data_IF_156671278496
#
_entry.id   IF_156671278496
#
_cell.length_a   1.000
_cell.length_b   1.000
_cell.length_c   1.000
_cell.angle_alpha   90.00
_cell.angle_beta   90.00
_cell.angle_gamma   90.00
#
_symmetry.space_group_name_H-M   'P 1'
#
loop_
_entity.id
_entity.type
_entity.pdbx_description
1 polymer ?
#
# COMPACT_ATOMS: atom_id res chain seq x y z
N UNK A 1 0.65 6.52 -17.64
CA UNK A 1 1.74 6.37 -16.69
C UNK A 1 1.64 7.36 -14.97
N UNK A 2 1.63 7.06 -14.22
CA UNK A 2 1.11 7.55 -12.74
C UNK A 2 2.75 8.44 -11.92
N UNK A 3 2.56 9.21 -12.21
CA UNK A 3 3.98 9.59 -10.71
C UNK A 3 3.52 10.16 -9.44
N UNK A 4 4.08 10.81 -8.49
CA UNK A 4 3.84 11.55 -7.17
C UNK A 4 4.99 12.18 -7.37
N UNK A 5 5.18 13.71 -7.71
CA UNK A 5 6.22 14.72 -7.43
C UNK A 5 6.14 15.33 -5.80
N UNK A 6 7.08 15.08 -4.91
CA UNK A 6 7.57 16.06 -3.47
C UNK A 6 8.46 17.05 -3.88
N UNK A 7 7.77 18.27 -3.51
CA UNK A 7 8.39 19.85 -4.13
C UNK A 7 8.48 20.53 -2.93
N UNK A 8 9.76 19.98 -2.69
CA UNK A 8 10.43 21.41 -0.95
C UNK A 8 9.12 20.99 -0.01
N UNK A 9 8.71 19.31 0.02
CA UNK A 9 8.22 19.05 0.95
C UNK A 9 8.76 18.76 2.46
N UNK A 10 7.93 19.60 4.01
CA UNK A 10 8.34 19.86 4.65
C UNK A 10 7.25 19.34 5.53
N UNK A 11 7.16 18.62 6.55
CA UNK A 11 6.36 17.86 7.62
C UNK A 11 6.79 17.99 8.98
N UNK A 12 5.84 18.67 9.58
CA UNK A 12 5.63 18.96 11.52
C UNK A 12 4.75 18.58 11.84
N UNK A 13 4.70 18.27 13.26
CA UNK A 13 3.58 18.04 14.40
C UNK A 13 4.33 18.53 15.54
N UNK A 14 3.09 19.48 16.06
CA UNK A 14 2.74 19.97 17.18
C UNK A 14 4.56 20.70 17.42
N UNK A 15 4.84 21.80 16.02
CA UNK A 15 6.34 22.86 15.81
C UNK A 15 7.28 21.84 16.02
N UNK A 16 7.17 20.29 16.23
CA UNK A 16 8.60 19.77 15.52
C UNK A 16 8.47 19.41 14.36
N UNK A 17 9.68 19.42 13.68
CA UNK A 17 9.90 18.74 12.34
C UNK A 17 10.17 17.15 12.04
N UNK A 18 9.37 16.78 11.46
CA UNK A 18 9.06 15.18 11.03
C UNK A 18 10.31 15.00 10.45
N UNK A 19 10.06 15.54 9.02
CA UNK A 19 10.83 15.64 7.69
C UNK A 19 11.43 16.37 6.61
N UNK A 20 12.24 16.84 5.93
CA UNK A 20 12.12 17.63 5.14
C UNK A 20 13.22 18.52 5.28
N UNK A 21 13.55 19.41 3.84
CA UNK A 21 12.65 19.32 2.84
C UNK A 21 13.09 18.03 2.14
N UNK A 22 11.71 17.69 1.28
CA UNK A 22 12.07 16.73 0.69
C UNK A 22 11.54 17.20 -1.07
N UNK A 23 12.43 17.05 -2.01
CA UNK A 23 12.47 16.73 -3.38
C UNK A 23 12.61 15.40 -4.27
N UNK A 24 11.71 15.06 -4.52
CA UNK A 24 11.80 13.41 -5.14
C UNK A 24 10.05 13.33 -6.08
N UNK A 25 11.06 12.49 -6.64
CA UNK A 25 9.43 11.97 -7.98
C UNK A 25 9.39 10.78 -8.09
N UNK A 26 8.21 9.50 -7.91
CA UNK A 26 8.07 8.45 -7.83
C UNK A 26 7.33 8.41 -9.28
N UNK A 27 7.77 7.32 -10.04
CA UNK A 27 7.18 6.89 -11.34
C UNK A 27 6.25 5.39 -11.81
N UNK A 28 5.60 5.56 -12.26
CA UNK A 28 5.03 4.13 -12.46
C UNK A 28 5.71 3.27 -13.16
N UNK A 29 6.32 1.93 -13.27
CA UNK A 29 6.98 0.71 -13.80
C UNK A 29 7.85 0.41 -12.54
N UNK A 30 7.79 1.17 -11.43
CA UNK A 30 9.13 0.88 -9.95
C UNK A 30 8.66 0.53 -8.66
N UNK A 31 9.44 0.00 -7.90
CA UNK A 31 8.90 -0.50 -6.77
C UNK A 31 9.84 0.86 -6.44
N UNK A 32 9.64 1.52 -4.84
CA UNK A 32 9.92 2.64 -4.46
C UNK A 32 9.70 2.52 -2.81
N UNK A 33 11.02 2.49 -2.02
CA UNK A 33 11.51 2.08 -0.72
C UNK A 33 11.24 3.28 -0.27
N UNK A 34 10.62 3.38 0.73
CA UNK A 34 10.67 4.62 2.17
C UNK A 34 11.02 4.03 3.22
N UNK A 35 12.15 4.25 3.44
CA UNK A 35 13.40 3.77 4.66
C UNK A 35 13.83 4.63 5.69
N UNK A 36 14.04 4.23 7.00
CA UNK A 36 14.31 5.00 8.06
C UNK A 36 14.23 4.49 9.23
N UNK A 37 14.45 4.98 10.49
CA UNK A 37 14.10 4.18 11.77
C UNK A 37 12.94 4.57 12.20
N UNK A 38 12.25 3.94 13.18
CA UNK A 38 10.54 3.98 13.87
C UNK A 38 10.94 5.67 14.17
N UNK A 39 9.34 6.19 13.53
CA UNK A 39 8.90 7.41 14.09
C UNK A 39 9.73 8.36 13.05
N UNK A 40 10.55 7.98 11.89
CA UNK A 40 11.40 8.72 11.07
C UNK A 40 10.00 9.43 10.15
N UNK A 41 8.84 9.14 10.24
CA UNK A 41 7.66 9.54 9.37
C UNK A 41 7.57 9.11 7.79
N UNK A 42 7.62 7.62 7.58
CA UNK A 42 7.59 6.70 6.82
C UNK A 42 6.14 6.74 6.41
N UNK A 43 5.17 6.54 7.02
CA UNK A 43 3.87 6.32 7.22
C UNK A 43 2.98 7.68 7.13
N UNK A 44 3.92 8.95 7.68
CA UNK A 44 3.19 10.02 6.79
C UNK A 44 3.58 10.67 5.41
N UNK A 45 4.92 10.41 5.10
CA UNK A 45 5.56 9.96 3.80
C UNK A 45 4.43 9.61 2.45
N UNK A 46 3.70 8.28 2.97
CA UNK A 46 2.66 7.73 2.25
C UNK A 46 1.94 8.63 2.39
N UNK A 47 1.04 9.35 3.50
CA UNK A 47 -0.27 9.88 3.94
C UNK A 47 -0.01 10.70 2.77
N UNK A 48 0.83 11.35 3.02
CA UNK A 48 0.95 12.59 1.84
C UNK A 48 0.76 12.07 0.73
N UNK A 49 1.38 11.36 0.28
CA UNK A 49 1.74 10.66 -1.18
C UNK A 49 -0.07 10.30 -1.72
N UNK A 50 -0.56 9.73 -0.55
CA UNK A 50 -2.66 9.64 -0.66
C UNK A 50 -3.02 10.87 -0.67
N UNK A 51 -2.70 12.34 -0.69
CA UNK A 51 -3.40 13.67 -0.04
C UNK A 51 -4.21 13.08 1.37
N UNK A 52 -4.07 12.28 2.03
CA UNK A 52 -4.85 12.05 2.86
C UNK A 52 -4.32 12.91 4.65
N UNK A 53 -3.06 13.51 3.99
CA UNK A 53 -2.65 14.37 4.93
C UNK A 53 -1.91 15.67 4.00
N UNK A 54 -1.93 16.73 4.40
CA UNK A 54 -1.34 18.12 3.63
C UNK A 54 -0.02 18.55 4.09
N UNK A 55 1.38 18.71 3.24
CA UNK A 55 2.29 19.24 4.18
C UNK A 55 2.76 20.28 4.92
N UNK A 56 3.42 20.31 5.81
CA UNK A 56 3.26 21.69 6.39
C UNK A 56 4.17 23.26 5.67
N UNK A 57 4.71 22.61 4.81
CA UNK A 57 5.16 23.40 3.49
C UNK A 57 5.63 22.41 2.30
N UNK A 58 5.43 23.20 0.66
CA UNK A 58 5.91 22.50 -0.13
C UNK A 58 4.45 21.78 -0.47
N UNK A 59 4.54 21.47 -1.83
CA UNK A 59 3.35 20.50 -2.17
C UNK A 59 3.58 19.10 -2.65
N UNK A 60 2.73 18.58 -2.73
CA UNK A 60 2.73 16.77 -3.75
C UNK A 60 1.77 16.89 -4.30
N UNK A 61 2.33 16.73 -5.83
CA UNK A 61 1.08 16.58 -6.97
C UNK A 61 1.21 15.23 -7.39
N UNK A 62 0.09 14.74 -7.82
CA UNK A 62 0.03 12.92 -8.27
C UNK A 62 -0.81 13.47 -9.69
N UNK A 63 0.26 13.03 -10.92
CA UNK A 63 -0.02 13.01 -11.51
C UNK A 63 -0.51 11.34 -12.54
N UNK A 64 -1.12 11.23 -13.52
CA UNK A 64 -1.73 10.35 -14.52
C UNK A 64 -1.87 10.72 -15.89
N UNK A 65 -1.13 10.31 -16.85
CA UNK A 65 -1.48 10.98 -18.52
C UNK A 65 -1.45 12.24 -18.63
N UNK A 66 -0.61 12.76 -18.01
CA UNK A 66 -0.30 14.35 -18.07
C UNK A 66 -1.83 15.30 -17.58
N UNK A 67 -2.49 14.74 -16.32
CA UNK A 67 -3.52 15.36 -16.15
C UNK A 67 -3.89 15.18 -14.29
N UNK A 68 -3.61 16.05 -13.50
CA UNK A 68 -3.04 16.41 -11.95
C UNK A 68 -4.44 15.59 -11.10
N UNK A 69 -4.18 14.33 -10.71
CA UNK A 69 -5.19 13.64 -9.80
C UNK A 69 -5.38 14.38 -8.32
N UNK A 70 -6.65 14.43 -8.10
CA UNK A 70 -7.20 15.10 -6.90
C UNK A 70 -8.34 14.67 -6.40
N UNK A 71 -8.70 14.60 -5.17
CA UNK A 71 -9.89 13.63 -4.87
C UNK A 71 -10.43 12.38 -5.09
N UNK A 72 -11.29 12.22 -5.86
CA UNK A 72 -11.95 10.96 -6.22
C UNK A 72 -11.10 10.25 -8.00
N UNK A 73 -10.41 11.33 -8.40
CA UNK A 73 -9.76 10.93 -8.97
C UNK A 73 -8.76 9.69 -8.98
N UNK A 74 -7.67 10.73 -7.80
CA UNK A 74 -6.72 9.77 -7.04
C UNK A 74 -7.38 9.01 -6.98
N UNK A 75 -8.55 8.87 -5.77
CA UNK A 75 -8.87 7.90 -4.94
C UNK A 75 -9.16 6.42 -5.63
N UNK A 76 -10.11 6.55 -7.17
CA UNK A 76 -9.81 5.72 -7.61
C UNK A 76 -8.55 4.87 -8.40
N UNK A 77 -7.70 5.57 -8.54
CA UNK A 77 -6.21 5.35 -8.51
C UNK A 77 -5.42 4.29 -7.59
N UNK A 78 -5.62 4.65 -6.33
CA UNK A 78 -4.99 4.28 -5.31
C UNK A 78 -5.33 3.25 -4.50
N UNK A 79 -4.47 2.77 -4.12
CA UNK A 79 -4.84 1.66 -2.91
C UNK A 79 -3.61 2.08 -2.17
N UNK A 80 -4.51 2.04 -1.06
CA UNK A 80 -3.07 2.10 0.50
C UNK A 80 -3.54 0.55 1.66
N UNK A 81 -2.27 0.18 1.50
CA UNK A 81 -2.70 -0.83 2.95
C UNK A 81 -1.73 -0.34 4.01
N UNK A 82 -2.22 -0.23 4.89
CA UNK A 82 -1.72 0.68 5.91
C UNK A 82 -1.68 -0.80 7.65
N UNK A 83 -0.85 -1.02 8.55
CA UNK A 83 -1.35 -1.87 9.93
C UNK A 83 -2.54 -1.26 10.11
N UNK A 84 -2.93 -0.22 10.21
CA UNK A 84 -4.62 0.43 10.60
C UNK A 84 -5.46 -0.03 9.99
N UNK A 85 -5.49 -0.88 8.45
CA UNK A 85 -6.32 -1.27 8.15
C UNK A 85 -7.01 -2.99 8.39
N UNK A 86 -8.29 -2.49 9.10
CA UNK A 86 -8.44 -3.55 9.88
C UNK A 86 -10.01 -4.56 8.61
N UNK A 87 -9.83 -5.43 9.00
CA UNK A 87 -11.10 -5.80 8.46
C UNK A 87 -12.40 -6.12 9.79
N UNK A 88 -13.44 -6.31 8.96
CA UNK A 88 -15.41 -6.56 10.45
C UNK A 88 -14.20 -7.87 10.78
N UNK A 89 -14.03 -7.95 12.37
CA UNK A 89 -13.99 -9.38 12.76
C UNK A 89 -15.25 -10.07 12.45
N UNK A 90 -16.31 -9.96 12.32
CA UNK A 90 -17.24 -10.61 12.51
C UNK A 90 -17.84 -11.48 10.97
N UNK A 91 -17.21 -10.16 10.20
CA UNK A 91 -17.57 -11.10 9.05
C UNK A 91 -16.58 -12.32 8.29
N UNK A 92 -16.73 -12.62 7.24
CA UNK A 92 -16.16 -14.03 6.54
C UNK A 92 -15.28 -12.65 5.99
N UNK A 93 -14.11 -13.54 5.48
CA UNK A 93 -13.31 -12.80 4.00
C UNK A 93 -13.79 -12.79 2.49
N UNK A 94 -14.84 -13.34 2.31
CA UNK A 94 -15.66 -12.69 1.03
C UNK A 94 -16.88 -12.07 1.54
N UNK A 95 -17.22 -11.18 2.74
CA UNK A 95 -18.10 -10.51 2.71
C UNK A 95 -17.03 -9.51 3.01
N UNK A 96 -15.89 -9.86 3.66
CA UNK A 96 -15.06 -8.17 3.80
C UNK A 96 -14.44 -7.58 3.23
N UNK A 97 -14.03 -8.64 1.83
CA UNK A 97 -13.52 -8.30 0.58
C UNK A 97 -14.60 -7.59 -0.28
N UNK A 98 -15.81 -8.13 -0.48
CA UNK A 98 -17.05 -7.68 -1.20
C UNK A 98 -17.35 -5.94 -0.89
N UNK A 99 -17.37 -6.09 0.51
CA UNK A 99 -17.43 -4.62 1.46
C UNK A 99 -16.67 -3.54 0.62
N UNK A 100 -15.53 -4.07 0.79
CA UNK A 100 -13.92 -3.47 0.15
C UNK A 100 -13.63 -3.08 -0.47
N UNK A 101 -14.33 -3.88 -1.79
CA UNK A 101 -14.61 -3.50 -3.18
C UNK A 101 -15.03 -2.89 -3.50
N UNK A 102 -16.70 -3.16 -2.81
CA UNK A 102 -17.87 -2.82 -3.42
C UNK A 102 -17.80 -1.35 -3.15
N UNK A 103 -17.11 -0.47 -1.88
CA UNK A 103 -16.77 0.70 -2.16
C UNK A 103 -16.10 0.96 -3.17
N UNK A 104 -15.62 0.86 -3.71
CA UNK A 104 -14.65 0.94 -5.49
C UNK A 104 -15.53 0.42 -6.78
N UNK A 105 -16.66 -0.11 -6.39
CA UNK A 105 -17.72 -0.84 -7.46
C UNK A 105 -17.08 -1.59 -7.95
N UNK A 106 -16.12 -2.33 -7.24
CA UNK A 106 -15.87 -3.76 -7.75
C UNK A 106 -16.31 -4.90 -7.48
N UNK A 107 -17.00 -5.89 -8.44
CA UNK A 107 -17.61 -7.23 -7.68
C UNK A 107 -16.91 -8.63 -8.20
N UNK A 108 -16.33 -9.75 -7.29
CA UNK A 108 -15.67 -10.39 -7.68
C UNK A 108 -16.73 -11.59 -7.80
N UNK A 109 -16.89 -12.30 -9.18
CA UNK A 109 -17.30 -13.60 -9.14
C UNK A 109 -16.71 -14.97 -8.09
N UNK A 110 -17.17 -15.85 -8.07
CA UNK A 110 -16.64 -16.93 -7.10
C UNK A 110 -15.48 -17.58 -7.79
N UNK A 111 -15.21 -17.07 -9.42
CA UNK A 111 -13.96 -17.65 -10.12
C UNK A 111 -12.84 -17.15 -9.26
N UNK A 112 -13.07 -15.53 -9.64
CA UNK A 112 -11.90 -14.87 -9.05
C UNK A 112 -11.72 -14.74 -7.82
N UNK A 113 -12.58 -15.00 -7.18
CA UNK A 113 -12.37 -14.89 -5.66
C UNK A 113 -11.39 -16.22 -5.39
N UNK A 114 -11.55 -17.50 -5.38
CA UNK A 114 -10.91 -18.54 -5.56
C UNK A 114 -9.22 -18.20 -5.79
N UNK A 115 -9.16 -17.76 -7.30
CA UNK A 115 -8.01 -17.64 -7.67
C UNK A 115 -7.09 -16.86 -6.80
N UNK A 116 -7.97 -15.74 -6.33
CA UNK A 116 -7.08 -14.35 -5.50
C UNK A 116 -6.57 -14.82 -4.63
N UNK A 117 -7.12 -16.01 -4.02
CA UNK A 117 -7.35 -16.88 -2.53
C UNK A 117 -6.08 -17.52 -2.05
N UNK A 118 -5.85 -18.08 -3.59
CA UNK A 118 -5.14 -19.20 -3.89
C UNK A 118 -3.84 -18.60 -4.30
N UNK A 119 -3.34 -17.57 -4.53
CA UNK A 119 -2.69 -16.47 -5.47
C UNK A 119 -2.00 -15.75 -4.11
N UNK A 120 -2.75 -15.72 -2.84
CA UNK A 120 -1.97 -14.64 -1.73
C UNK A 120 -1.77 -15.97 -0.77
N UNK A 121 -1.95 -17.32 -1.36
CA UNK A 121 -1.41 -18.83 -0.47
C UNK A 121 -2.76 -18.91 0.83
N UNK A 122 -3.74 -18.60 0.67
CA UNK A 122 -5.36 -18.47 1.83
C UNK A 122 -5.71 -19.63 1.21
N UNK A 123 -6.15 -20.93 1.72
CA UNK A 123 -6.82 -22.09 1.42
C UNK A 123 -8.42 -21.45 2.16
N UNK A 124 -9.07 -21.84 0.61
CA UNK A 124 -10.71 -21.67 0.47
C UNK A 124 -11.21 -22.15 1.59
N UNK A 125 -11.14 -23.88 1.88
CA UNK A 125 -11.35 -24.40 2.69
C UNK A 125 -11.32 -24.20 3.99
N UNK A 126 -10.30 -23.49 4.13
CA UNK A 126 -10.01 -22.68 6.02
C UNK A 126 -10.38 -21.83 6.58
N UNK A 127 -10.83 -20.82 5.52
CA UNK A 127 -11.36 -19.60 5.68
C UNK A 127 -12.81 -19.72 4.87
N UNK A 128 -13.65 -20.59 4.35
CA UNK A 128 -14.34 -20.14 3.74
C UNK A 128 -15.84 -20.02 4.79
N UNK A 129 -16.20 -20.47 5.79
CA UNK A 129 -17.09 -19.96 7.31
C UNK A 129 -16.48 -19.25 8.36
N UNK A 130 -14.89 -18.95 8.29
CA UNK A 130 -14.76 -18.32 9.70
C UNK A 130 -14.61 -17.06 9.52
N UNK A 131 -14.91 -16.28 10.29
CA UNK A 131 -14.47 -14.83 10.18
C UNK A 131 -13.61 -14.45 10.83
N UNK A 132 -13.29 -13.43 9.88
CA UNK A 132 -11.55 -12.70 10.25
C UNK A 132 -11.70 -12.15 11.78
N UNK A 133 -12.17 -12.34 12.40
CA UNK A 133 -11.82 -12.02 13.58
C UNK A 133 -10.88 -13.51 14.32
N UNK A 134 -11.10 -14.94 13.63
CA UNK A 134 -10.89 -15.99 13.78
C UNK A 134 -8.93 -15.92 12.97
N UNK A 135 -8.81 -15.50 12.04
CA UNK A 135 -7.77 -15.33 11.28
C UNK A 135 -6.86 -15.02 11.98
N UNK A 136 -5.60 -15.61 11.84
CA UNK A 136 -3.86 -15.40 12.13
C UNK A 136 -3.75 -13.82 11.48
N UNK A 137 -2.45 -13.21 12.52
CA UNK A 137 -2.02 -11.77 12.04
C UNK A 137 -1.67 -12.09 10.54
N UNK A 138 -0.83 -13.43 9.83
CA UNK A 138 -0.67 -13.38 8.49
C UNK A 138 -1.75 -14.04 7.69
N UNK A 139 -2.92 -14.58 7.84
CA UNK A 139 -4.14 -14.45 7.59
C UNK A 139 -4.43 -13.07 6.81
N UNK A 140 -4.82 -12.39 8.00
CA UNK A 140 -5.34 -11.48 7.56
C UNK A 140 -4.33 -10.45 6.72
N UNK A 141 -3.20 -10.39 6.74
CA UNK A 141 -1.97 -9.73 5.60
C UNK A 141 -1.75 -10.15 4.17
N UNK A 142 -2.48 -11.26 4.08
CA UNK A 142 -2.60 -12.22 2.71
C UNK A 142 -4.01 -11.77 2.45
N UNK A 143 -4.94 -11.43 3.39
CA UNK A 143 -6.53 -11.11 2.92
C UNK A 143 -6.45 -9.42 2.24
N UNK A 144 -5.20 -8.60 3.29
CA UNK A 144 -5.07 -7.65 2.77
C UNK A 144 -4.16 -7.21 1.46
N UNK A 145 -3.39 -7.77 1.09
CA UNK A 145 -3.11 -8.38 -0.13
C UNK A 145 -3.53 -8.83 -1.62
N UNK A 146 -4.70 -9.51 -1.28
CA UNK A 146 -6.27 -10.23 -1.79
C UNK A 146 -6.72 -8.99 -2.02
N UNK A 147 -7.29 -7.81 -1.57
CA UNK A 147 -7.60 -6.73 -1.94
C UNK A 147 -6.94 -6.00 -2.19
N UNK A 148 -6.04 -5.37 -2.27
CA UNK A 148 -5.18 -4.97 -2.87
C UNK A 148 -5.14 -5.49 -4.25
N UNK A 149 -4.58 -6.83 -4.54
CA UNK A 149 -4.83 -7.19 -5.94
C UNK A 149 -5.69 -6.77 -6.77
N UNK A 150 -6.66 -6.60 -6.16
CA UNK A 150 -8.31 -7.05 -6.64
C UNK A 150 -8.53 -5.54 -6.90
N UNK A 151 -8.16 -4.39 -6.30
CA UNK A 151 -8.10 -3.04 -6.37
C UNK A 151 -8.26 -2.42 -7.56
N UNK A 152 -7.03 -3.10 -8.36
CA UNK A 152 -7.20 -2.81 -9.91
C UNK A 152 -6.56 -1.23 -9.45
N UNK A 153 -6.01 -0.71 -8.89
CA UNK A 153 -5.26 0.37 -8.77
C UNK A 153 -3.56 0.69 -9.50
N UNK A 154 -3.63 1.49 -9.93
CA UNK A 154 -2.31 2.31 -10.24
C UNK A 154 -1.06 2.61 -9.29
N UNK A 155 -1.82 3.05 -8.61
CA UNK A 155 -1.04 3.09 -7.44
C UNK A 155 -0.94 2.74 -6.03
N UNK A 156 -0.26 1.92 -5.90
CA UNK A 156 0.12 1.11 -4.64
C UNK A 156 0.70 1.76 -3.70
N UNK A 157 0.43 2.12 -2.49
CA UNK A 157 0.98 2.65 -0.61
C UNK A 157 0.82 1.41 0.09
N UNK A 158 1.99 0.67 0.66
CA UNK A 158 2.01 0.01 1.64
C UNK A 158 2.40 0.09 2.54
N UNK A 159 2.24 0.79 4.12
CA UNK A 159 3.07 0.52 5.10
C UNK A 159 3.20 -0.96 5.74
N UNK A 160 4.63 -1.07 6.10
CA UNK A 160 5.41 -2.12 6.73
C UNK A 160 4.53 -3.31 6.40
N UNK A 161 4.39 -3.73 4.67
CA UNK A 161 3.49 -4.67 3.87
C UNK A 161 4.18 -6.31 4.74
N UNK A 162 4.94 -6.13 5.22
CA UNK A 162 5.65 -7.93 5.44
C UNK A 162 5.91 -7.82 6.95
N UNK A 163 5.18 -7.36 7.22
CA UNK A 163 5.64 -7.18 9.00
C UNK A 163 4.82 -8.67 9.34
N UNK A 164 5.21 -9.04 10.70
CA UNK A 164 4.50 -10.04 11.14
C UNK A 164 4.35 -11.07 10.02
N UNK A 165 4.75 -11.25 8.84
CA UNK A 165 4.92 -12.11 7.90
C UNK A 165 6.35 -13.20 7.80
N UNK A 166 5.92 -14.54 8.04
CA UNK A 166 7.28 -15.34 7.57
C UNK A 166 7.91 -15.06 6.11
N UNK A 167 8.53 -15.48 6.34
CA UNK A 167 9.97 -15.81 4.92
C UNK A 167 8.85 -15.73 3.67
N UNK A 168 8.37 -16.84 3.82
CA UNK A 168 6.94 -17.33 2.58
C UNK A 168 6.13 -16.18 2.42
N UNK A 169 5.50 -15.54 3.19
CA UNK A 169 4.87 -14.43 2.81
C UNK A 169 5.07 -13.26 2.56
N UNK A 170 6.78 -13.07 3.29
CA UNK A 170 7.36 -11.57 2.77
C UNK A 170 7.70 -11.78 1.08
N UNK A 171 8.37 -13.02 0.77
CA UNK A 171 8.87 -13.14 -0.11
C UNK A 171 7.10 -12.85 -1.64
N UNK A 172 6.40 -13.04 -1.08
CA UNK A 172 5.23 -13.24 -2.12
C UNK A 172 4.83 -11.74 -2.15
N UNK A 173 4.75 -10.76 -0.87
CA UNK A 173 4.98 -9.34 -1.29
C UNK A 173 5.65 -9.30 -2.41
N UNK A 174 6.91 -9.15 -1.76
CA UNK A 174 7.96 -8.72 -2.86
C UNK A 174 7.25 -9.32 -4.43
N UNK A 175 7.44 -10.02 -4.52
CA UNK A 175 6.61 -10.61 -6.04
C UNK A 175 5.76 -10.20 -6.43
N UNK A 176 4.78 -9.75 -5.51
CA UNK A 176 3.34 -9.21 -6.02
C UNK A 176 3.58 -7.58 -6.35
N UNK A 177 4.36 -7.19 -5.63
CA UNK A 177 5.24 -5.61 -5.72
C UNK A 177 5.93 -5.29 -7.09
N UNK A 178 6.80 -6.41 -7.43
CA UNK A 178 7.58 -6.72 -8.42
C UNK A 178 6.69 -6.45 -9.88
N UNK A 179 5.67 -7.67 -9.98
CA UNK A 179 4.98 -8.26 -10.98
C UNK A 179 4.22 -6.67 -11.30
N UNK A 180 3.48 -5.58 -10.18
CA UNK A 180 2.82 -4.65 -10.21
C UNK A 180 3.79 -3.90 -11.08
N UNK A 181 5.12 -3.72 -10.57
CA UNK A 181 5.65 -2.32 -11.10
C UNK A 181 5.96 -2.78 -12.97
N UNK A 182 6.39 -4.28 -12.91
CA UNK A 182 6.50 -5.09 -14.36
C UNK A 182 5.48 -4.88 -15.36
N UNK A 183 4.10 -4.41 -14.58
CA UNK A 183 2.51 -4.36 -15.32
C UNK A 183 2.84 -2.82 -15.13
N UNK A 184 3.52 -2.26 -15.05
CA UNK A 184 2.98 -0.21 -15.34
C UNK A 184 2.59 0.37 -13.99
N UNK A 185 2.44 -0.33 -12.84
CA UNK A 185 1.95 0.45 -11.73
C UNK A 185 3.06 0.78 -10.93
N UNK A 186 2.90 2.00 -9.92
CA UNK A 186 3.81 2.61 -9.06
C UNK A 186 3.46 2.07 -7.95
N UNK A 187 4.12 1.28 -7.25
CA UNK A 187 4.84 0.45 -6.02
C UNK A 187 5.43 1.39 -5.10
N UNK A 188 4.96 2.09 -3.92
CA UNK A 188 5.42 2.52 -3.22
C UNK A 188 5.43 2.18 -1.71
N UNK A 189 6.41 1.50 -1.29
CA UNK A 189 6.55 0.71 0.48
C UNK A 189 7.57 1.62 1.16
N UNK A 190 6.32 1.93 2.55
CA UNK A 190 7.28 2.33 4.00
C UNK A 190 7.64 0.73 4.41
N UNK A 191 9.33 0.93 4.98
CA UNK A 191 9.66 -0.54 4.99
C UNK A 191 10.90 -0.51 6.45
N UNK A 192 11.05 -1.17 7.46
CA UNK A 192 12.22 -1.41 8.04
C UNK A 192 12.99 -3.14 7.52
N UNK A 193 12.60 -3.54 6.49
CA UNK A 193 12.97 -4.74 6.38
C UNK A 193 14.29 -4.13 5.20
N UNK A 194 15.49 -5.27 5.45
CA UNK A 194 16.62 -4.76 4.41
C UNK A 194 15.98 -5.32 3.02
N UNK A 195 15.09 -6.67 2.82
CA UNK A 195 15.03 -7.32 1.84
C UNK A 195 13.90 -6.70 1.01
N UNK A 196 12.86 -5.99 1.70
CA UNK A 196 12.09 -5.40 0.82
C UNK A 196 12.97 -3.75 0.29
N UNK A 197 14.00 -3.44 1.31
CA UNK A 197 14.25 -2.05 0.75
C UNK A 197 15.20 -2.82 -0.61
N UNK A 198 15.97 -4.38 -0.76
CA UNK A 198 16.77 -4.21 -1.65
C UNK A 198 15.97 -4.96 -2.80
N UNK A 199 14.80 -5.10 -2.51
CA UNK A 199 14.03 -5.34 -3.78
C UNK A 199 13.16 -4.17 -4.30
N UNK A 200 13.46 -2.79 -3.87
CA UNK A 200 13.05 -1.56 -4.64
C UNK A 200 14.02 -1.24 -5.90
N UNK A 201 13.40 -0.61 -6.59
CA UNK A 201 14.06 0.18 -7.67
C UNK A 201 14.77 1.34 -7.37
N UNK A 202 14.32 1.74 -6.11
CA UNK A 202 15.32 3.35 -5.57
C UNK A 202 14.67 3.49 -3.88
N UNK A 203 15.17 4.08 -3.16
CA UNK A 203 14.80 4.33 -1.74
C UNK A 203 15.23 5.77 -1.33
N UNK A 204 14.20 6.07 -0.77
CA UNK A 204 13.99 7.47 -0.15
C UNK A 204 14.49 7.46 1.78
N UNK A 205 15.54 7.59 2.37
CA UNK A 205 16.04 7.23 3.16
C UNK A 205 15.80 8.59 4.11
N UNK A 206 14.30 8.40 4.91
CA UNK A 206 14.01 9.21 6.02
C UNK A 206 14.85 9.32 7.31
N UNK A 207 15.81 10.79 7.59
CA UNK A 207 16.73 11.05 8.48
C UNK A 207 15.33 11.54 9.77
N UNK A 208 15.69 10.80 10.97
CA UNK A 208 15.20 10.74 12.13
C UNK A 208 15.64 11.71 12.66
N UNK A 209 14.67 13.18 13.36
CA UNK A 209 15.06 14.34 13.67
C UNK A 209 14.49 13.99 15.32
#
# INVERSE_FOLDING_TARGET
>A
MVTIRFEEVIQRFHGRTIFGPIRTEFASGRVVAVTGQNGSGKSTLLKLAAHLLLPTAGQVVAMADGKELTGDSLRRRLAMVTPELCFYPRLTARENMDFLLGLRGITLDETAYQALLERVGLRAKEISTAVAGEFSTGMRQRLKLAVLLASGADLWLLDEPGANLETAGRKLIIHEARQAADEGRLVCWATNDEREEAAADAAIQLAGH
#
